data_IF_110780941147
#
_entry.id   IF_110780941147
#
_cell.length_a   1.000
_cell.length_b   1.000
_cell.length_c   1.000
_cell.angle_alpha   90.00
_cell.angle_beta   90.00
_cell.angle_gamma   90.00
#
_symmetry.space_group_name_H-M   'P 1'
#
loop_
_entity.id
_entity.type
_entity.pdbx_description
1 polymer ?
#
# COMPACT_ATOMS: atom_id res chain seq x y z
N UNK A 1 9.44 -6.72 -5.83
CA UNK A 1 8.66 -5.94 -4.83
C UNK A 1 8.53 -4.26 -5.54
N UNK A 2 7.74 -4.32 -5.26
CA UNK A 2 7.30 -2.54 -5.67
C UNK A 2 6.71 -2.40 -4.11
N UNK A 3 7.83 -1.94 -3.55
CA UNK A 3 7.26 -1.31 -2.13
C UNK A 3 6.31 -0.28 -1.83
N UNK A 4 5.40 -0.15 -1.37
CA UNK A 4 3.84 0.53 -1.55
C UNK A 4 4.57 2.27 -1.50
N UNK A 5 5.39 2.38 -1.08
CA UNK A 5 6.28 3.79 -1.35
C UNK A 5 6.40 4.28 -2.47
N UNK A 6 6.81 3.21 -3.55
CA UNK A 6 7.15 3.33 -4.79
C UNK A 6 5.90 3.79 -5.79
N UNK A 7 4.58 3.55 -5.37
CA UNK A 7 3.35 3.46 -5.76
C UNK A 7 3.42 5.39 -5.33
N UNK A 8 3.64 5.50 -4.56
CA UNK A 8 3.26 6.78 -4.41
C UNK A 8 3.73 8.49 -4.90
N UNK A 9 5.34 7.96 -5.62
CA UNK A 9 5.36 8.40 -6.78
C UNK A 9 4.55 8.84 -7.79
N UNK A 10 3.59 7.25 -8.18
CA UNK A 10 2.37 7.19 -9.30
C UNK A 10 1.17 8.88 -8.80
N UNK A 11 1.28 9.40 -7.70
CA UNK A 11 0.37 10.23 -7.79
C UNK A 11 0.36 11.64 -8.51
N UNK A 12 2.07 11.93 -8.63
CA UNK A 12 2.09 13.00 -9.38
C UNK A 12 1.83 12.93 -10.97
N UNK A 13 1.49 11.44 -11.51
CA UNK A 13 2.02 11.47 -12.96
C UNK A 13 0.43 11.29 -13.43
N UNK A 14 -0.85 10.85 -12.71
CA UNK A 14 -2.22 10.36 -12.20
C UNK A 14 -2.70 11.05 -11.20
N UNK A 15 -2.80 12.96 -12.08
CA UNK A 15 -3.28 13.88 -10.97
C UNK A 15 -5.05 14.17 -10.99
N UNK A 16 -5.38 13.35 -11.87
CA UNK A 16 -6.85 12.96 -11.87
C UNK A 16 -7.30 11.78 -11.26
N UNK A 17 -6.40 10.78 -10.66
CA UNK A 17 -6.70 9.70 -10.27
C UNK A 17 -5.82 9.14 -8.76
N UNK A 18 -6.13 10.78 -7.68
CA UNK A 18 -4.54 10.37 -6.91
C UNK A 18 -5.21 9.20 -6.16
N UNK A 19 -6.48 9.51 -5.67
CA UNK A 19 -7.36 8.15 -4.84
C UNK A 19 -7.12 6.92 -5.16
N UNK A 20 -7.14 6.73 -6.35
CA UNK A 20 -7.17 5.68 -7.15
C UNK A 20 -5.58 4.61 -6.48
N UNK A 21 -4.70 5.93 -6.72
CA UNK A 21 -3.49 5.57 -6.64
C UNK A 21 -2.88 5.03 -5.44
N UNK A 22 -3.34 5.98 -4.37
CA UNK A 22 -3.01 5.78 -2.87
C UNK A 22 -4.23 4.27 -2.47
N UNK A 23 -4.97 3.97 -3.21
CA UNK A 23 -6.03 2.89 -2.87
C UNK A 23 -5.33 1.79 -3.47
N UNK A 24 -4.33 1.60 -4.29
CA UNK A 24 -3.98 0.51 -4.75
C UNK A 24 -2.55 0.46 -3.58
N UNK A 25 -1.92 1.33 -3.11
CA UNK A 25 -0.79 1.11 -2.04
C UNK A 25 -1.58 0.70 -1.09
N UNK A 26 -2.83 0.62 -0.60
CA UNK A 26 -3.40 0.09 0.72
C UNK A 26 -3.95 -1.24 0.21
N UNK A 27 -4.48 -1.52 -1.47
CA UNK A 27 -5.07 -2.88 -1.52
C UNK A 27 -3.52 -3.95 -1.52
N UNK A 28 -2.47 -3.33 -2.26
CA UNK A 28 -1.05 -3.98 -2.23
C UNK A 28 -0.90 -4.48 -0.28
N UNK A 29 -0.67 -3.75 0.24
CA UNK A 29 -0.96 -4.10 1.28
C UNK A 29 -1.26 -4.92 1.96
N UNK A 30 -2.75 -5.28 2.06
CA UNK A 30 -3.81 -5.88 2.57
C UNK A 30 -4.36 -7.34 2.01
N UNK A 31 -3.71 -7.29 0.24
CA UNK A 31 -3.03 -8.67 -0.05
C UNK A 31 -1.62 -9.54 0.03
N UNK A 32 -1.34 -8.65 0.60
CA UNK A 32 0.13 -9.12 0.79
C UNK A 32 -0.11 -9.48 2.46
N UNK A 33 -1.06 -9.13 3.36
CA UNK A 33 -1.31 -9.61 4.18
C UNK A 33 -2.31 -11.24 4.24
N UNK A 34 -2.44 -11.74 2.89
CA UNK A 34 -3.10 -12.85 2.45
C UNK A 34 -1.86 -13.63 2.45
N UNK A 35 -0.75 -13.50 2.17
CA UNK A 35 0.52 -14.15 1.69
C UNK A 35 0.24 -15.56 2.58
N UNK A 36 0.94 -15.07 4.03
CA UNK A 36 0.73 -16.54 4.58
C UNK A 36 0.11 -17.52 4.96
N UNK A 37 -1.37 -17.30 4.97
CA UNK A 37 -2.48 -17.82 5.16
C UNK A 37 -2.75 -18.44 3.58
N UNK A 38 -2.37 -17.74 2.74
CA UNK A 38 -2.22 -19.25 1.40
C UNK A 38 -0.55 -19.93 1.30
N UNK A 39 -0.20 -19.47 1.88
CA UNK A 39 1.63 -20.31 1.88
C UNK A 39 1.28 -21.01 3.13
N UNK A 40 1.01 -21.08 4.17
CA UNK A 40 0.59 -22.60 4.71
C UNK A 40 -0.70 -23.36 4.57
N UNK A 41 -1.61 -22.97 3.51
CA UNK A 41 -2.76 -24.24 2.74
C UNK A 41 -1.76 -24.91 1.77
N UNK A 42 -0.69 -23.70 0.97
CA UNK A 42 -0.11 -24.66 -0.12
C UNK A 42 1.12 -25.42 0.62
N UNK A 43 1.55 -25.59 1.65
CA UNK A 43 2.16 -26.48 2.48
C UNK A 43 0.86 -27.00 2.79
N UNK A 44 0.13 -27.01 3.25
CA UNK A 44 -0.65 -28.45 4.66
C UNK A 44 -0.68 -29.37 3.02
N UNK A 45 -1.25 -28.40 1.79
CA UNK A 45 -1.63 -29.59 0.44
C UNK A 45 -0.89 -30.56 0.01
N UNK A 46 0.28 -30.02 -0.32
CA UNK A 46 1.83 -30.21 -0.83
C UNK A 46 2.82 -30.86 -0.33
N UNK A 47 2.62 -30.72 0.71
CA UNK A 47 3.77 -31.32 2.20
C UNK A 47 4.80 -29.97 1.87
N UNK A 48 5.06 -29.45 1.29
CA UNK A 48 6.49 -28.74 1.03
C UNK A 48 6.86 -28.05 2.62
N UNK A 49 8.20 -28.07 2.96
CA UNK A 49 8.81 -27.50 4.00
C UNK A 49 8.66 -25.85 3.86
N UNK A 50 8.69 -25.26 5.02
CA UNK A 50 8.48 -23.21 4.58
C UNK A 50 9.84 -23.08 3.90
N UNK A 51 11.27 -23.47 4.02
CA UNK A 51 12.36 -23.17 3.34
C UNK A 51 12.05 -23.27 2.20
N UNK A 52 11.05 -24.19 1.50
CA UNK A 52 10.89 -24.14 -0.26
C UNK A 52 9.96 -23.07 -0.62
N UNK A 53 8.98 -23.05 0.18
CA UNK A 53 7.95 -22.10 0.50
C UNK A 53 8.78 -20.45 -0.19
N UNK A 54 9.23 -20.45 1.04
CA UNK A 54 9.93 -19.23 0.92
C UNK A 54 10.60 -18.75 0.15
N UNK A 55 11.68 -20.17 -0.93
CA UNK A 55 12.09 -19.79 -1.75
C UNK A 55 11.71 -19.57 -2.82
N UNK A 56 10.61 -20.57 -3.23
CA UNK A 56 9.88 -20.20 -4.40
C UNK A 56 9.61 -18.80 -4.05
N UNK A 57 8.81 -18.23 -3.22
CA UNK A 57 8.09 -16.59 -2.96
C UNK A 57 9.71 -15.66 -3.61
N UNK A 58 10.73 -15.87 -3.01
CA UNK A 58 11.90 -15.20 -3.71
C UNK A 58 11.87 -15.21 -5.13
N UNK A 59 12.18 -16.34 -5.61
CA UNK A 59 12.10 -16.66 -7.01
C UNK A 59 10.87 -15.98 -7.88
N UNK A 60 9.88 -15.94 -7.14
CA UNK A 60 8.54 -14.95 -7.45
C UNK A 60 8.51 -13.58 -7.68
N UNK A 61 9.47 -13.27 -6.38
CA UNK A 61 9.60 -11.71 -6.74
C UNK A 61 10.48 -11.42 -7.12
N UNK A 62 11.62 -11.93 -7.13
CA UNK A 62 12.55 -11.84 -8.52
C UNK A 62 12.25 -11.78 -10.09
N UNK A 63 11.53 -12.58 -10.18
CA UNK A 63 10.50 -12.07 -11.63
C UNK A 63 10.13 -11.38 -11.63
N UNK A 64 9.34 -10.78 -11.01
CA UNK A 64 8.72 -9.54 -10.70
C UNK A 64 9.66 -8.48 -11.07
N UNK A 65 10.59 -8.42 -11.32
CA UNK A 65 12.04 -7.02 -11.55
C UNK A 65 12.00 -7.30 -13.11
N UNK A 66 12.10 -8.07 -13.28
CA UNK A 66 11.97 -7.52 -15.19
C UNK A 66 11.17 -7.12 -15.40
N UNK A 67 9.66 -7.83 -14.85
CA UNK A 67 8.46 -7.18 -15.58
C UNK A 67 7.99 -5.69 -15.01
N UNK A 68 8.69 -5.35 -13.86
CA UNK A 68 8.27 -3.95 -13.45
C UNK A 68 9.35 -3.32 -13.98
N UNK A 69 10.28 -3.75 -14.45
CA UNK A 69 11.27 -2.59 -15.31
C UNK A 69 11.29 -2.23 -16.55
N UNK A 70 10.21 -2.85 -17.52
CA UNK A 70 9.28 -3.16 -18.31
C UNK A 70 8.27 -2.36 -18.60
N UNK A 71 7.91 -2.44 -17.44
CA UNK A 71 6.30 -1.45 -17.26
C UNK A 71 6.59 -0.29 -16.47
N UNK A 72 7.30 0.21 -16.08
CA UNK A 72 7.09 1.23 -14.99
C UNK A 72 7.79 2.63 -15.89
N UNK A 73 7.59 3.43 -16.65
CA UNK A 73 8.02 4.73 -17.36
C UNK A 73 9.55 5.13 -16.91
N UNK A 74 10.13 5.29 -18.22
CA UNK A 74 11.13 6.16 -18.17
C UNK A 74 11.89 7.62 -17.41
N UNK A 75 12.62 8.12 -16.65
CA UNK A 75 12.95 9.10 -16.37
C UNK A 75 12.34 9.95 -17.66
N UNK A 76 12.99 9.78 -18.82
CA UNK A 76 12.54 10.37 -20.30
C UNK A 76 10.78 10.82 -20.04
N UNK A 77 10.44 9.67 -19.85
CA UNK A 77 8.84 9.72 -20.30
C UNK A 77 8.39 10.98 -19.39
N UNK A 78 8.45 10.30 -18.20
CA UNK A 78 8.61 11.32 -17.13
C UNK A 78 8.29 12.81 -17.62
N UNK A 79 9.67 13.26 -17.82
CA UNK A 79 9.86 14.67 -17.99
C UNK A 79 9.13 14.83 -19.25
N UNK A 80 8.88 14.28 -20.32
CA UNK A 80 8.56 14.71 -21.27
C UNK A 80 7.02 14.71 -21.09
N UNK A 81 5.85 14.05 -20.21
CA UNK A 81 4.64 13.98 -19.65
C UNK A 81 4.29 15.15 -18.77
N UNK A 82 5.19 15.64 -17.92
CA UNK A 82 5.81 16.51 -17.32
C UNK A 82 5.59 17.96 -18.11
N UNK A 83 6.15 18.12 -19.09
CA UNK A 83 6.53 18.86 -20.18
C UNK A 83 5.13 19.76 -20.68
N UNK A 84 4.52 18.40 -20.70
CA UNK A 84 3.28 18.30 -22.26
C UNK A 84 2.30 18.99 -20.55
N UNK A 85 2.10 18.60 -19.97
CA UNK A 85 0.85 18.84 -18.61
C UNK A 85 1.37 20.53 -18.00
N UNK A 86 2.51 20.96 -17.64
CA UNK A 86 2.82 21.89 -16.87
C UNK A 86 3.37 22.95 -18.26
N UNK A 87 2.85 22.73 -19.68
CA UNK A 87 3.53 23.64 -20.73
C UNK A 87 5.20 24.42 -20.44
N UNK A 88 5.77 24.24 -19.94
CA UNK A 88 7.35 24.45 -19.05
C UNK A 88 8.09 23.36 -18.97
N UNK A 89 9.69 23.71 -19.44
CA UNK A 89 10.06 22.62 -19.27
C UNK A 89 10.55 22.55 -17.61
N UNK A 90 10.42 21.24 -17.32
CA UNK A 90 11.31 21.38 -16.09
C UNK A 90 12.39 21.31 -15.62
N UNK A 91 12.56 22.06 -14.64
CA UNK A 91 14.14 22.40 -14.26
C UNK A 91 15.09 21.22 -14.30
N UNK A 92 16.30 21.11 -14.58
CA UNK A 92 16.91 20.00 -14.46
C UNK A 92 17.25 19.36 -12.93
N UNK A 93 17.31 18.44 -12.44
CA UNK A 93 17.43 17.85 -11.14
C UNK A 93 18.60 18.42 -10.68
N UNK A 94 18.84 19.00 -9.76
CA UNK A 94 19.79 19.31 -9.11
C UNK A 94 20.60 18.21 -8.03
N UNK A 95 22.07 17.96 -8.81
CA UNK A 95 23.23 17.33 -8.62
C UNK A 95 23.69 17.02 -7.16
N UNK A 96 23.35 18.27 -6.50
CA UNK A 96 23.87 18.59 -5.11
C UNK A 96 22.61 17.94 -4.64
N UNK A 97 23.23 16.82 -3.18
CA UNK A 97 22.84 16.15 -2.16
C UNK A 97 22.40 16.82 -1.04
N UNK A 98 21.55 18.28 -1.42
CA UNK A 98 21.44 19.51 -0.02
C UNK A 98 20.45 19.10 0.73
N UNK A 99 20.83 17.83 1.19
CA UNK A 99 19.65 17.39 2.42
C UNK A 99 19.08 18.15 3.51
N UNK A 100 19.74 18.98 4.15
CA UNK A 100 19.19 19.83 5.39
C UNK A 100 18.38 20.87 4.42
N UNK A 101 18.69 21.29 2.99
CA UNK A 101 18.00 22.32 2.33
C UNK A 101 17.03 21.88 2.12
N UNK A 102 16.73 20.50 1.66
CA UNK A 102 15.25 19.56 1.15
C UNK A 102 14.56 19.70 2.48
N UNK A 103 15.18 19.29 3.30
CA UNK A 103 14.46 18.85 4.59
C UNK A 103 14.14 20.29 5.15
N UNK A 104 14.64 21.18 5.24
CA UNK A 104 14.07 22.69 5.36
C UNK A 104 12.98 22.89 4.50
N UNK A 105 13.17 22.88 2.91
CA UNK A 105 11.94 23.29 2.39
C UNK A 105 10.61 22.56 2.66
N UNK A 106 10.60 20.94 3.08
CA UNK A 106 9.77 20.06 3.33
C UNK A 106 8.85 20.35 4.57
N UNK A 107 9.93 20.93 5.87
CA UNK A 107 9.43 21.29 7.10
C UNK A 107 8.26 22.29 6.57
N UNK A 108 9.03 23.40 5.90
CA UNK A 108 8.49 24.91 5.53
C UNK A 108 7.09 24.67 5.12
N UNK A 109 6.84 23.80 4.02
CA UNK A 109 5.54 23.06 3.10
C UNK A 109 4.75 22.46 4.78
N UNK A 110 5.07 21.38 5.49
CA UNK A 110 4.37 20.98 5.71
C UNK A 110 3.91 22.48 7.23
N UNK A 111 4.86 22.68 7.27
CA UNK A 111 4.34 24.03 8.46
C UNK A 111 3.14 24.84 7.87
N UNK A 112 3.39 24.97 6.57
CA UNK A 112 2.07 25.90 6.37
C UNK A 112 0.82 25.15 6.21
N UNK A 113 0.62 23.92 6.18
CA UNK A 113 -0.91 23.33 6.45
C UNK A 113 -0.94 22.49 7.64
N UNK A 114 0.16 22.57 8.94
CA UNK A 114 0.41 21.58 10.14
C UNK A 114 -1.13 21.45 10.48
N UNK A 115 -1.82 22.42 10.96
CA UNK A 115 -3.42 21.43 11.49
C UNK A 115 -4.10 20.89 10.57
N UNK A 116 -3.89 20.87 9.03
CA UNK A 116 -4.62 19.85 8.60
C UNK A 116 -4.14 18.27 8.39
N UNK A 117 -2.00 18.78 8.60
CA UNK A 117 -2.15 17.56 8.81
C UNK A 117 -2.27 16.72 9.58
N UNK A 118 -1.87 17.35 11.18
CA UNK A 118 -2.02 16.73 12.27
C UNK A 118 -3.31 16.50 12.48
N UNK A 119 -4.77 17.47 12.02
CA UNK A 119 -5.76 16.31 12.51
C UNK A 119 -6.28 15.04 10.99
N UNK A 120 -5.77 15.21 10.02
CA UNK A 120 -5.13 13.95 9.06
C UNK A 120 -4.67 12.94 9.86
N UNK A 121 -3.63 13.27 10.30
CA UNK A 121 -2.82 11.89 11.10
C UNK A 121 -3.80 11.41 12.02
N UNK A 122 -3.96 12.94 12.76
CA UNK A 122 -5.31 11.83 14.00
C UNK A 122 -6.46 11.01 13.51
N UNK A 123 -6.77 11.55 12.30
CA UNK A 123 -7.94 10.34 11.82
C UNK A 123 -7.28 9.23 10.90
N UNK A 124 -5.95 8.83 10.74
CA UNK A 124 -5.67 7.65 10.00
C UNK A 124 -4.61 6.93 11.14
N UNK A 125 -4.27 7.85 12.24
CA UNK A 125 -4.14 6.66 13.39
C UNK A 125 -5.33 5.82 14.04
N UNK A 126 -6.19 7.15 14.35
CA UNK A 126 -7.66 6.47 14.50
C UNK A 126 -8.22 5.22 13.96
N UNK A 127 -8.16 5.61 12.64
CA UNK A 127 -8.69 4.66 11.84
C UNK A 127 -8.02 3.16 11.97
N UNK A 128 -6.67 3.78 12.02
CA UNK A 128 -5.52 2.25 11.61
C UNK A 128 -5.57 1.38 12.97
N UNK A 129 -5.40 2.22 14.24
CA UNK A 129 -5.62 1.87 15.47
C UNK A 129 -6.47 0.45 15.88
N UNK A 130 -7.83 1.04 15.75
CA UNK A 130 -8.93 0.16 15.58
C UNK A 130 -8.67 -1.01 15.14
N UNK A 131 -8.54 -1.20 13.54
CA UNK A 131 -8.41 -2.19 12.48
C UNK A 131 -7.63 -3.33 13.08
N UNK A 132 -6.12 -2.31 13.77
CA UNK A 132 -4.61 -3.01 14.28
C UNK A 132 -5.20 -3.78 15.66
N UNK A 133 -5.87 -3.43 16.34
CA UNK A 133 -5.75 -3.26 17.84
C UNK A 133 -7.27 -4.91 17.27
N UNK A 134 -8.16 -4.73 16.75
CA UNK A 134 -9.43 -5.51 16.12
C UNK A 134 -8.16 -7.35 15.46
N UNK A 135 -7.54 -6.45 14.55
CA UNK A 135 -7.00 -7.62 14.06
C UNK A 135 -5.74 -8.46 14.99
N UNK A 136 -5.17 -8.08 16.09
CA UNK A 136 -4.32 -8.90 16.85
C UNK A 136 -4.96 -9.34 17.76
N UNK A 137 -6.29 -9.20 18.02
CA UNK A 137 -6.90 -9.87 19.49
C UNK A 137 -7.78 -10.63 19.10
N UNK A 138 -8.06 -10.75 17.28
CA UNK A 138 -9.13 -11.30 16.92
C UNK A 138 -9.58 -12.80 17.15
N UNK A 139 -8.18 -13.50 17.15
CA UNK A 139 -7.93 -15.36 17.74
C UNK A 139 -8.39 -15.16 19.79
N UNK A 140 -7.75 -14.34 20.27
CA UNK A 140 -8.45 -14.40 21.45
C UNK A 140 -9.71 -13.98 22.16
N UNK A 141 -10.34 -12.96 21.05
CA UNK A 141 -11.87 -12.82 21.13
C UNK A 141 -12.50 -13.41 20.50
N UNK A 142 -12.36 -14.68 19.22
CA UNK A 142 -13.04 -15.67 18.81
C UNK A 142 -13.35 -16.96 20.19
N UNK A 143 -11.96 -17.16 21.06
CA UNK A 143 -11.51 -18.30 22.13
C UNK A 143 -12.29 -18.06 23.10
N UNK A 144 -12.77 -16.48 23.41
CA UNK A 144 -13.15 -15.94 24.38
C UNK A 144 -14.64 -16.10 24.16
N UNK A 145 -15.36 -15.86 23.30
CA UNK A 145 -16.56 -15.81 22.29
C UNK A 145 -17.53 -17.67 22.62
N UNK A 146 -16.06 -17.98 22.03
CA UNK A 146 -16.96 -19.70 21.67
C UNK A 146 -16.40 -20.52 22.34
N UNK A 147 -15.61 -20.29 23.31
CA UNK A 147 -14.75 -21.40 24.10
C UNK A 147 -13.89 -22.24 23.61
N UNK A 148 -13.46 -22.23 22.27
CA UNK A 148 -12.86 -23.16 21.79
C UNK A 148 -11.48 -22.39 20.63
N UNK A 149 -10.14 -22.76 21.09
CA UNK A 149 -9.07 -22.12 20.10
C UNK A 149 -9.34 -22.00 18.47
N UNK A 150 -10.03 -23.41 18.34
CA UNK A 150 -10.32 -23.68 16.75
C UNK A 150 -11.37 -22.29 16.23
N UNK A 151 -12.06 -22.27 16.92
CA UNK A 151 -13.01 -20.60 16.58
C UNK A 151 -12.24 -19.61 16.39
N UNK A 152 -11.31 -19.43 17.41
CA UNK A 152 -10.59 -17.94 17.87
C UNK A 152 -9.56 -18.13 16.78
N UNK A 153 -8.99 -19.17 15.92
CA UNK A 153 -8.02 -18.95 14.50
C UNK A 153 -8.79 -18.93 13.60
N UNK A 154 -9.83 -19.19 13.77
CA UNK A 154 -10.78 -19.67 12.29
C UNK A 154 -11.56 -18.02 12.00
N UNK A 155 -11.77 -17.30 13.24
CA UNK A 155 -12.05 -15.71 13.35
C UNK A 155 -10.81 -15.00 12.63
N UNK A 156 -9.86 -15.37 13.15
CA UNK A 156 -8.61 -14.38 12.53
C UNK A 156 -8.67 -14.40 11.55
N UNK A 157 -8.76 -15.55 10.63
CA UNK A 157 -8.46 -15.96 8.98
C UNK A 157 -9.58 -15.23 8.32
N UNK A 158 -11.07 -15.80 8.43
CA UNK A 158 -11.93 -15.01 8.10
C UNK A 158 -11.75 -12.84 8.25
N UNK A 159 -11.29 -12.97 9.22
CA UNK A 159 -10.75 -11.37 9.53
C UNK A 159 -9.86 -10.92 8.51
N UNK A 160 -9.04 -11.71 8.40
CA UNK A 160 -7.79 -11.64 7.31
C UNK A 160 -8.30 -11.30 5.92
N UNK A 161 -9.36 -12.45 5.50
CA UNK A 161 -9.83 -12.74 4.23
C UNK A 161 -10.73 -11.51 3.89
N UNK A 162 -11.29 -10.96 5.04
CA UNK A 162 -11.89 -10.23 4.68
C UNK A 162 -11.48 -8.91 4.64
N UNK A 163 -10.37 -8.38 5.00
CA UNK A 163 -9.75 -7.10 4.94
C UNK A 163 -9.44 -7.25 3.68
N UNK A 164 -8.24 -8.42 3.15
CA UNK A 164 -8.08 -8.70 2.05
C UNK A 164 -9.08 -8.36 0.87
N UNK A 165 -10.36 -8.73 0.84
CA UNK A 165 -11.30 -8.58 -0.05
C UNK A 165 -11.83 -6.88 -0.05
N UNK A 166 -11.88 -6.76 1.03
CA UNK A 166 -12.13 -5.17 0.65
C UNK A 166 -11.08 -4.08 0.79
N UNK A 167 -9.96 -4.19 0.80
CA UNK A 167 -8.84 -3.97 0.51
C UNK A 167 -8.39 -3.79 -0.91
N UNK A 168 -8.29 -5.46 -1.54
CA UNK A 168 -8.64 -5.49 -2.97
C UNK A 168 -9.64 -4.98 -4.03
N UNK A 169 -10.98 -4.95 -3.00
CA UNK A 169 -12.28 -4.81 -4.13
C UNK A 169 -12.70 -3.54 -3.65
N UNK A 170 -13.47 -3.08 -2.45
CA UNK A 170 -13.96 -2.35 -2.29
C UNK A 170 -12.86 -0.95 -1.92
N UNK A 171 -11.83 -1.12 -1.84
CA UNK A 171 -10.93 0.17 -1.97
C UNK A 171 -10.82 0.42 -3.09
N UNK A 172 -10.78 0.18 -3.77
CA UNK A 172 -10.22 0.68 -5.70
C UNK A 172 -11.31 1.32 -6.05
N UNK A 173 -12.10 0.32 -5.81
CA UNK A 173 -13.89 0.72 -6.45
C UNK A 173 -14.55 2.21 -5.83
N UNK A 174 -14.10 2.08 -4.33
CA UNK A 174 -14.65 3.04 -3.34
C UNK A 174 -13.63 4.28 -4.12
N UNK A 175 -12.20 4.86 -4.13
CA UNK A 175 -11.56 5.33 -4.65
C UNK A 175 -11.58 5.90 -6.37
N UNK A 176 -12.05 5.14 -7.08
CA UNK A 176 -12.33 5.24 -8.26
C UNK A 176 -13.51 6.22 -8.57
N UNK A 177 -14.80 5.98 -7.41
CA UNK A 177 -16.01 6.26 -7.07
C UNK A 177 -15.46 8.06 -6.88
N UNK A 178 -15.05 8.46 -5.82
CA UNK A 178 -13.92 9.30 -5.21
C UNK A 178 -13.47 10.25 -6.54
N UNK A 179 -12.97 9.56 -6.85
CA UNK A 179 -11.89 10.43 -8.33
C UNK A 179 -12.66 10.43 -9.41
N UNK A 180 -14.46 10.77 -9.70
CA UNK A 180 -15.15 10.32 -10.69
C UNK A 180 -16.04 11.49 -9.88
N UNK A 181 -16.42 11.69 -8.73
CA UNK A 181 -16.99 13.29 -8.23
C UNK A 181 -16.39 14.18 -7.55
N UNK A 182 -14.80 14.06 -8.13
CA UNK A 182 -14.02 15.46 -7.67
C UNK A 182 -13.90 15.69 -6.35
N UNK A 183 -14.02 14.91 -5.14
CA UNK A 183 -13.63 14.88 -3.94
C UNK A 183 -11.89 14.66 -3.73
N UNK A 184 -11.16 15.47 -4.12
CA UNK A 184 -9.79 15.46 -4.37
C UNK A 184 -8.99 15.76 -3.49
#
# INVERSE_FOLDING_TARGET
VMSSFTLLGLVWHFPASKTFVISLITATYQVSAMFPVMLQRIMDRTGIGLACAMFAYACCVLACVPVIGCSVPTKEDYYRRAKEVLGVPLPKPNTELGICKRLGSGWRALKADLWDHAWLAMCLVFATTMSAMYASNSSAYGRHLFGTQQAGDRLAEMQAETLSIVGAVCSPLAATIVDRIGLQ
#
